data_IF_408454919072
#
_entry.id   IF_408454919072
#
_cell.length_a   1.000
_cell.length_b   1.000
_cell.length_c   1.000
_cell.angle_alpha   90.00
_cell.angle_beta   90.00
_cell.angle_gamma   90.00
#
_symmetry.space_group_name_H-M   'P 1'
#
loop_
_entity.id
_entity.type
_entity.pdbx_description
1 polymer ?
#
# COMPACT_ATOMS: atom_id res chain seq x y z
N UNK A 1 9.09 -15.54 -29.88
CA UNK A 1 9.35 -14.14 -29.25
C UNK A 1 9.98 -14.41 -27.80
N UNK A 2 11.22 -13.98 -27.40
CA UNK A 2 11.46 -13.81 -26.24
C UNK A 2 10.67 -12.95 -25.35
N UNK A 3 10.14 -13.63 -24.17
CA UNK A 3 9.28 -12.03 -23.37
C UNK A 3 10.37 -11.85 -22.55
N UNK A 4 10.27 -10.62 -22.41
CA UNK A 4 11.10 -10.07 -21.55
C UNK A 4 10.70 -10.38 -19.50
N UNK A 5 11.99 -10.81 -19.14
CA UNK A 5 11.78 -11.04 -17.86
C UNK A 5 13.14 -10.05 -16.95
N UNK A 6 12.04 -8.58 -16.13
CA UNK A 6 12.58 -7.75 -15.73
C UNK A 6 13.32 -8.02 -13.99
N UNK A 7 14.44 -7.75 -13.87
CA UNK A 7 14.74 -7.93 -12.36
C UNK A 7 14.43 -6.97 -11.80
N UNK A 8 14.28 -6.93 -10.41
CA UNK A 8 13.40 -6.01 -9.20
C UNK A 8 14.23 -4.32 -9.70
N UNK A 9 15.08 -4.77 -9.89
CA UNK A 9 15.89 -3.19 -10.00
C UNK A 9 15.23 -2.35 -11.39
N UNK A 10 15.34 -3.31 -12.45
CA UNK A 10 14.77 -2.91 -13.79
C UNK A 10 13.04 -2.40 -13.67
N UNK A 11 12.58 -3.17 -12.99
CA UNK A 11 10.95 -3.17 -12.40
C UNK A 11 10.85 -2.50 -11.86
N UNK A 12 11.64 -1.77 -10.48
CA UNK A 12 11.50 -0.65 -10.09
C UNK A 12 12.15 0.92 -10.71
N UNK A 13 12.57 1.13 -12.05
CA UNK A 13 12.96 2.00 -12.37
C UNK A 13 12.04 2.13 -13.54
N UNK A 14 11.11 1.52 -13.92
CA UNK A 14 9.73 1.34 -14.66
C UNK A 14 8.53 1.95 -14.00
N UNK A 15 8.84 2.17 -12.61
CA UNK A 15 7.83 3.03 -11.34
C UNK A 15 7.92 4.00 -11.10
N UNK A 16 8.41 5.25 -11.42
CA UNK A 16 8.51 6.80 -10.94
C UNK A 16 7.41 6.47 -10.03
N UNK A 17 7.67 7.05 -8.53
CA UNK A 17 6.49 7.30 -7.87
C UNK A 17 5.62 8.22 -8.09
N UNK A 18 5.65 9.50 -8.76
CA UNK A 18 4.67 10.53 -8.92
C UNK A 18 4.05 9.90 -10.57
N UNK A 19 4.66 8.80 -11.32
CA UNK A 19 4.01 8.59 -12.55
C UNK A 19 3.31 7.80 -11.88
N UNK A 20 3.31 6.11 -11.29
CA UNK A 20 2.86 5.63 -10.70
C UNK A 20 1.44 6.07 -9.57
N UNK A 21 1.27 7.07 -8.99
CA UNK A 21 0.32 7.80 -8.50
C UNK A 21 -1.02 8.53 -9.32
N UNK A 22 -0.12 9.20 -10.46
CA UNK A 22 -1.15 9.00 -11.51
C UNK A 22 -1.56 7.91 -12.23
N UNK A 23 -1.07 7.01 -12.19
CA UNK A 23 -1.99 5.91 -13.02
C UNK A 23 -2.91 4.98 -12.00
N UNK A 24 -2.35 5.37 -10.99
CA UNK A 24 -3.34 4.61 -10.02
C UNK A 24 -4.66 5.73 -9.76
N UNK A 25 -4.42 7.06 -9.82
CA UNK A 25 -5.48 7.74 -9.67
C UNK A 25 -6.60 7.49 -10.70
N UNK A 26 -5.89 7.22 -11.75
CA UNK A 26 -6.53 6.93 -13.71
C UNK A 26 -6.96 5.50 -13.30
N UNK A 27 -6.61 4.88 -12.71
CA UNK A 27 -6.88 3.21 -12.50
C UNK A 27 -8.15 3.09 -11.55
N UNK A 28 -8.16 3.83 -10.26
CA UNK A 28 -9.08 3.96 -9.52
C UNK A 28 -10.41 4.27 -10.27
N UNK A 29 -11.02 5.33 -10.71
CA UNK A 29 -12.05 6.03 -11.44
C UNK A 29 -12.48 4.75 -12.43
N UNK A 30 -11.88 4.16 -13.28
CA UNK A 30 -11.60 2.57 -13.81
C UNK A 30 -12.63 1.63 -13.22
N UNK A 31 -12.07 1.18 -12.00
CA UNK A 31 -12.30 0.28 -11.26
C UNK A 31 -13.48 0.37 -10.57
N UNK A 32 -13.58 1.84 -9.90
CA UNK A 32 -14.83 1.76 -9.93
C UNK A 32 -16.31 2.30 -10.38
N UNK A 33 -15.81 2.33 -11.46
CA UNK A 33 -16.90 2.10 -12.69
C UNK A 33 -16.70 0.96 -13.48
N UNK A 34 -16.36 -0.11 -12.87
CA UNK A 34 -16.35 -1.70 -13.62
C UNK A 34 -15.22 -1.70 -14.71
N UNK A 35 -14.54 -0.99 -15.50
CA UNK A 35 -13.93 -0.71 -16.23
C UNK A 35 -12.36 -1.89 -16.42
N UNK A 36 -12.18 -1.64 -14.68
CA UNK A 36 -11.14 -2.86 -14.26
C UNK A 36 -11.85 -3.86 -13.91
N UNK A 37 -11.79 -5.47 -14.30
CA UNK A 37 -12.13 -6.31 -13.72
C UNK A 37 -10.71 -6.79 -12.71
N UNK A 38 -10.92 -7.21 -11.62
CA UNK A 38 -10.42 -7.36 -10.76
C UNK A 38 -11.05 -8.47 -9.36
N UNK A 39 -10.72 -9.79 -10.31
CA UNK A 39 -11.53 -10.69 -8.71
C UNK A 39 -11.01 -10.53 -7.80
N UNK A 40 -11.92 -11.40 -6.58
CA UNK A 40 -10.94 -11.49 -5.61
C UNK A 40 -9.97 -12.54 -5.40
N UNK A 41 -8.77 -12.79 -4.95
CA UNK A 41 -7.55 -13.44 -4.60
C UNK A 41 -8.62 -14.94 -4.60
N UNK A 42 -7.36 -15.62 -5.22
CA UNK A 42 -7.55 -16.97 -5.09
C UNK A 42 -6.33 -17.46 -4.13
N UNK A 43 -6.33 -18.23 -2.81
CA UNK A 43 -5.55 -18.75 -2.29
C UNK A 43 -5.28 -20.18 -1.87
N UNK A 44 -4.20 -20.66 -2.33
CA UNK A 44 -3.88 -22.13 -2.62
C UNK A 44 -2.88 -22.39 -1.62
N UNK A 45 -2.79 -23.26 -0.35
CA UNK A 45 -2.11 -23.78 0.61
C UNK A 45 -0.78 -24.33 -0.62
N UNK A 46 0.17 -24.29 -0.02
CA UNK A 46 1.99 -24.73 0.04
C UNK A 46 1.79 -25.17 1.34
N UNK A 47 3.29 -26.11 0.85
CA UNK A 47 3.69 -26.99 2.13
C UNK A 47 4.07 -25.72 3.72
N UNK A 48 3.14 -26.43 5.13
CA UNK A 48 3.26 -25.73 6.18
C UNK A 48 2.61 -24.52 5.96
N UNK A 49 2.57 -23.34 6.48
CA UNK A 49 2.03 -22.18 6.71
C UNK A 49 2.12 -21.38 5.14
N UNK A 50 2.90 -21.89 4.31
CA UNK A 50 2.81 -20.61 3.23
C UNK A 50 1.85 -21.25 1.94
N UNK A 51 1.51 -20.32 1.45
CA UNK A 51 0.68 -19.68 0.32
C UNK A 51 1.06 -19.41 -0.80
N UNK A 52 0.31 -19.83 -1.97
CA UNK A 52 0.45 -18.90 -2.99
C UNK A 52 -1.19 -18.73 -3.10
N UNK A 53 -0.75 -17.10 -3.75
CA UNK A 53 -1.96 -16.62 -4.21
C UNK A 53 -1.97 -16.07 -5.33
N UNK A 54 -3.06 -15.90 -6.15
CA UNK A 54 -3.63 -15.81 -7.73
C UNK A 54 -4.33 -14.43 -7.64
N UNK A 55 -4.18 -13.20 -8.48
CA UNK A 55 -4.67 -12.30 -8.32
C UNK A 55 -4.61 -11.60 -9.65
N UNK A 56 -5.61 -12.04 -10.97
CA UNK A 56 -5.78 -11.62 -11.99
C UNK A 56 -6.08 -9.87 -12.37
N UNK A 57 -6.27 -9.46 -12.74
CA UNK A 57 -6.61 -8.47 -13.53
C UNK A 57 -6.77 -7.52 -15.00
N UNK A 58 -7.79 -7.42 -15.47
CA UNK A 58 -8.02 -6.98 -16.55
C UNK A 58 -8.93 -5.70 -17.06
N UNK A 59 -8.40 -4.84 -18.30
CA UNK A 59 -9.45 -3.84 -18.51
C UNK A 59 -8.86 -3.90 -20.43
N UNK A 60 -9.27 -2.88 -20.86
CA UNK A 60 -9.48 -2.76 -22.43
C UNK A 60 -8.29 -3.02 -23.27
N UNK A 61 -7.34 -2.39 -22.34
CA UNK A 61 -5.58 -2.57 -22.76
C UNK A 61 -5.02 -3.77 -22.90
N UNK A 62 -4.97 -4.07 -21.46
CA UNK A 62 -3.81 -5.24 -20.63
C UNK A 62 -4.90 -6.03 -19.87
N UNK A 63 -4.12 -7.29 -19.95
CA UNK A 63 -4.48 -8.15 -18.34
C UNK A 63 -3.43 -8.43 -17.91
N UNK A 64 -3.49 -9.28 -16.73
CA UNK A 64 -2.38 -8.67 -15.98
C UNK A 64 -2.20 -10.00 -14.85
N UNK A 65 -1.98 -10.80 -14.43
CA UNK A 65 -1.53 -11.92 -13.50
C UNK A 65 -0.74 -11.68 -12.50
N UNK A 66 -0.95 -11.48 -11.64
CA UNK A 66 0.13 -11.28 -10.57
C UNK A 66 -0.06 -12.66 -9.59
N UNK A 67 1.24 -13.28 -9.66
CA UNK A 67 1.61 -14.76 -8.70
C UNK A 67 2.47 -14.86 -7.41
N UNK A 68 2.14 -14.90 -6.22
CA UNK A 68 2.99 -14.53 -5.06
C UNK A 68 2.43 -15.59 -4.45
N UNK A 69 3.85 -16.29 -3.63
CA UNK A 69 3.89 -16.85 -2.90
C UNK A 69 4.36 -16.30 -1.78
N UNK A 70 3.96 -16.37 -0.24
CA UNK A 70 4.31 -15.92 1.02
C UNK A 70 4.72 -17.15 1.95
N UNK A 71 5.59 -17.12 2.12
CA UNK A 71 6.28 -18.53 3.24
C UNK A 71 7.17 -18.06 4.14
N UNK A 72 6.29 -18.02 5.19
CA UNK A 72 7.01 -16.94 6.02
C UNK A 72 8.05 -18.04 6.76
N UNK A 73 8.08 -19.42 6.73
CA UNK A 73 9.80 -20.59 7.21
C UNK A 73 10.94 -19.94 6.17
N UNK A 74 10.42 -19.09 5.11
CA UNK A 74 12.07 -18.73 4.41
C UNK A 74 13.15 -17.99 5.30
N UNK A 75 12.32 -16.63 6.42
CA UNK A 75 13.36 -16.57 7.24
C UNK A 75 14.58 -17.30 7.82
N UNK A 76 13.97 -18.75 8.31
CA UNK A 76 15.01 -19.26 9.07
C UNK A 76 16.10 -20.06 7.87
N UNK A 77 15.60 -19.91 6.45
CA UNK A 77 17.00 -20.25 5.72
C UNK A 77 17.40 -19.18 5.16
N UNK A 78 17.20 -18.04 5.63
CA UNK A 78 17.73 -16.84 4.96
C UNK A 78 17.34 -16.25 3.63
N UNK A 79 16.11 -16.88 3.22
CA UNK A 79 15.68 -16.46 2.07
C UNK A 79 14.39 -15.58 2.60
N UNK A 80 14.10 -14.54 1.22
CA UNK A 80 12.87 -13.69 1.43
C UNK A 80 11.61 -14.36 1.26
N UNK A 81 10.56 -13.76 2.59
CA UNK A 81 9.34 -14.55 2.44
C UNK A 81 8.50 -14.43 1.43
N UNK A 82 8.52 -13.64 0.68
CA UNK A 82 7.59 -13.06 -0.24
C UNK A 82 8.76 -13.54 -2.24
N UNK A 83 7.80 -14.21 -2.76
CA UNK A 83 8.46 -14.18 -4.51
C UNK A 83 7.22 -14.17 -5.08
N UNK A 84 7.35 -13.51 -6.15
CA UNK A 84 6.46 -13.97 -7.01
C UNK A 84 6.85 -12.48 -8.32
N UNK A 85 6.28 -12.82 -9.31
CA UNK A 85 5.88 -12.37 -10.51
C UNK A 85 4.73 -11.53 -10.98
N UNK A 86 4.57 -10.61 -11.51
CA UNK A 86 3.29 -9.82 -12.30
C UNK A 86 3.91 -9.73 -13.86
N UNK A 87 3.33 -10.97 -14.51
CA UNK A 87 3.15 -11.20 -16.16
C UNK A 87 2.05 -10.15 -16.31
N UNK A 88 2.33 -9.89 -17.47
CA UNK A 88 1.41 -8.88 -18.45
C UNK A 88 0.77 -8.93 -20.02
N UNK A 89 -0.16 -8.99 -20.31
CA UNK A 89 -0.44 -9.24 -21.85
C UNK A 89 -1.44 -8.40 -22.32
N UNK A 90 -1.27 -8.11 -23.32
CA UNK A 90 -1.80 -7.14 -24.54
C UNK A 90 -3.60 -7.87 -24.30
N UNK A 91 -4.23 -7.17 -23.75
CA UNK A 91 -6.10 -7.80 -24.08
C UNK A 91 -6.70 -8.04 -25.30
N UNK A 92 -6.20 -7.35 -26.31
CA UNK A 92 -6.67 -8.29 -27.72
C UNK A 92 -6.54 -9.42 -27.96
N UNK A 93 -5.12 -9.42 -28.01
CA UNK A 93 -4.17 -10.77 -28.60
C UNK A 93 -4.25 -11.55 -27.64
N UNK A 94 -4.00 -11.61 -26.71
CA UNK A 94 -3.35 -12.45 -25.65
C UNK A 94 -2.49 -12.39 -25.64
N UNK A 95 -1.41 -11.90 -26.09
CA UNK A 95 0.35 -11.79 -26.34
C UNK A 95 0.66 -11.39 -24.74
N UNK A 96 1.85 -12.10 -24.44
CA UNK A 96 2.81 -11.94 -23.17
C UNK A 96 3.42 -10.76 -23.77
N UNK A 97 3.86 -9.29 -22.58
CA UNK A 97 4.15 -8.31 -23.07
C UNK A 97 5.89 -8.45 -22.47
N UNK A 98 5.57 -8.63 -21.10
CA UNK A 98 6.48 -8.60 -19.74
C UNK A 98 6.14 -9.17 -18.79
N UNK A 99 7.27 -9.29 -18.06
CA UNK A 99 7.29 -9.98 -16.43
C UNK A 99 7.71 -9.45 -15.85
N UNK A 100 7.30 -9.11 -14.97
CA UNK A 100 7.79 -7.79 -13.72
C UNK A 100 8.42 -8.68 -12.17
N UNK A 101 8.85 -8.07 -11.21
CA UNK A 101 9.65 -8.31 -10.44
C UNK A 101 8.16 -8.29 -9.24
N UNK A 102 7.20 -8.96 -8.76
CA UNK A 102 6.13 -9.12 -8.22
C UNK A 102 6.55 -8.22 -7.03
N UNK A 103 6.94 -8.55 -6.06
CA UNK A 103 7.36 -8.18 -4.74
C UNK A 103 7.99 -6.52 -5.33
N UNK A 104 8.66 -6.18 -5.84
CA UNK A 104 8.93 -4.71 -6.54
C UNK A 104 7.71 -4.29 -6.51
N UNK A 105 7.18 -4.77 -7.18
CA UNK A 105 5.41 -3.96 -7.82
C UNK A 105 4.39 -3.53 -7.06
N UNK A 106 4.30 -4.93 -5.89
CA UNK A 106 3.65 -4.82 -4.20
C UNK A 106 4.39 -3.19 -3.68
N UNK A 107 5.44 -3.30 -3.73
CA UNK A 107 5.95 -2.28 -2.50
C UNK A 107 5.98 -0.75 -3.10
N UNK A 108 6.14 -1.22 -4.31
CA UNK A 108 6.08 0.46 -5.40
C UNK A 108 4.69 1.04 -5.22
N UNK A 109 3.49 -0.23 -5.95
CA UNK A 109 2.01 0.60 -5.85
C UNK A 109 1.58 0.86 -4.28
N UNK A 110 1.96 -0.21 -3.22
CA UNK A 110 1.35 0.11 -1.63
C UNK A 110 2.07 1.37 -1.31
N UNK A 111 2.89 1.96 -1.73
CA UNK A 111 3.66 2.86 -1.10
C UNK A 111 2.91 4.08 -2.08
N UNK A 112 2.62 3.78 -3.60
CA UNK A 112 1.81 5.18 -3.95
C UNK A 112 -0.16 5.21 -4.15
N UNK A 113 -0.37 4.30 -3.35
CA UNK A 113 -1.71 4.12 -2.69
C UNK A 113 -1.50 4.71 -1.64
N UNK A 114 -1.09 4.46 -0.79
CA UNK A 114 -0.62 5.63 1.05
C UNK A 114 -0.30 7.00 -0.03
N UNK A 115 0.24 7.07 -0.76
CA UNK A 115 0.61 8.47 -1.08
C UNK A 115 -0.31 9.13 -2.03
N UNK A 116 -0.50 8.93 -2.52
CA UNK A 116 -2.45 8.91 -3.52
C UNK A 116 -3.61 9.56 -2.39
N UNK A 117 -3.62 8.35 -0.87
CA UNK A 117 -4.22 9.06 -0.63
C UNK A 117 -4.06 9.87 0.86
N UNK A 118 -3.03 10.37 0.65
CA UNK A 118 -2.52 11.05 1.61
C UNK A 118 -2.73 12.34 1.09
N UNK A 119 -2.43 12.66 -0.85
CA UNK A 119 -2.58 13.78 -1.16
C UNK A 119 -4.34 14.11 -1.59
N UNK A 120 -5.06 13.42 -1.38
CA UNK A 120 -6.24 13.33 -1.47
C UNK A 120 -6.74 13.68 -0.14
N UNK A 121 -6.60 13.35 0.63
CA UNK A 121 -7.23 13.44 2.22
C UNK A 121 -6.80 14.27 3.08
N UNK A 122 -5.37 14.60 3.15
CA UNK A 122 -4.65 15.64 4.10
C UNK A 122 -4.39 17.02 3.08
N UNK A 123 -5.36 17.86 4.15
CA UNK A 123 -5.21 19.32 3.45
C UNK A 123 -3.70 19.83 3.02
N UNK A 124 -2.92 20.03 2.59
CA UNK A 124 -1.93 20.65 1.84
C UNK A 124 -0.76 19.54 2.49
N UNK A 125 0.60 19.97 2.79
CA UNK A 125 1.34 19.38 2.77
C UNK A 125 1.51 19.15 4.40
N UNK A 126 1.46 18.00 5.02
CA UNK A 126 1.98 17.86 6.78
C UNK A 126 3.51 17.73 6.99
N UNK A 127 3.63 18.89 8.25
CA UNK A 127 4.38 19.19 8.78
C UNK A 127 5.71 18.45 9.16
N UNK A 128 5.07 17.62 9.47
CA UNK A 128 5.39 15.63 10.01
C UNK A 128 4.69 14.33 9.40
N UNK A 129 5.54 13.30 9.34
CA UNK A 129 4.80 11.84 9.26
C UNK A 129 5.02 11.03 10.16
N UNK A 130 4.61 10.33 10.63
CA UNK A 130 5.33 8.93 11.69
C UNK A 130 4.63 7.81 10.83
N UNK A 131 5.66 6.95 10.88
CA UNK A 131 6.06 5.61 9.82
C UNK A 131 5.78 4.83 11.23
N UNK A 132 4.78 3.68 11.45
CA UNK A 132 4.71 2.66 12.87
C UNK A 132 5.26 1.24 11.97
N UNK A 133 6.43 0.78 11.98
CA UNK A 133 6.40 -0.05 11.12
C UNK A 133 8.22 0.13 11.25
N UNK A 134 9.14 -1.04 11.04
CA UNK A 134 10.39 -1.04 10.23
C UNK A 134 10.82 -2.16 9.47
N UNK A 135 9.92 -2.58 8.81
CA UNK A 135 10.16 -3.68 7.71
C UNK A 135 10.61 -3.39 6.20
N UNK A 136 10.05 -4.19 5.35
CA UNK A 136 10.20 -3.78 3.94
C UNK A 136 9.04 -2.93 3.79
N UNK A 137 7.65 -3.12 3.78
CA UNK A 137 6.80 -1.61 3.23
C UNK A 137 7.15 -0.74 3.98
N UNK A 138 7.50 -0.19 5.05
CA UNK A 138 7.74 0.91 5.61
C UNK A 138 9.45 1.56 4.81
N UNK A 139 10.10 0.43 4.09
CA UNK A 139 11.33 1.17 3.11
C UNK A 139 10.98 1.73 2.12
N UNK A 140 9.76 0.96 1.71
CA UNK A 140 8.92 1.21 0.18
C UNK A 140 8.32 2.83 0.71
N UNK A 141 7.73 3.08 1.37
CA UNK A 141 7.12 4.29 2.01
C UNK A 141 8.19 5.40 2.25
N UNK A 142 8.81 4.84 2.47
CA UNK A 142 10.30 6.26 3.29
C UNK A 142 10.85 6.33 2.12
N UNK A 143 10.49 5.77 0.73
CA UNK A 143 11.22 6.20 -0.64
C UNK A 143 9.99 7.26 -1.57
N UNK A 144 9.36 6.34 -0.82
CA UNK A 144 7.62 7.34 -1.82
C UNK A 144 7.86 9.01 -0.97
N UNK A 145 7.64 8.83 0.30
CA UNK A 145 7.89 9.53 0.92
C UNK A 145 8.81 10.88 0.59
N UNK A 146 9.92 10.16 0.28
CA UNK A 146 11.27 11.14 -0.36
C UNK A 146 11.10 11.48 -1.48
N UNK A 147 10.37 11.02 -2.43
CA UNK A 147 10.41 11.32 -3.80
C UNK A 147 9.49 12.57 -3.93
N UNK A 148 8.26 12.32 -3.14
CA UNK A 148 7.14 13.29 -2.89
C UNK A 148 7.49 14.64 -1.55
N UNK A 149 7.82 14.70 -0.85
CA UNK A 149 7.83 15.33 0.17
C UNK A 149 9.59 15.40 0.58
N UNK A 150 10.34 15.85 -0.48
CA UNK A 150 11.56 15.48 0.30
C UNK A 150 11.76 17.10 1.37
N UNK A 151 12.92 16.69 2.07
CA UNK A 151 12.86 17.01 3.77
C UNK A 151 12.27 17.63 4.63
N UNK A 152 11.34 16.35 4.48
CA UNK A 152 10.03 16.17 5.46
C UNK A 152 10.69 15.51 6.71
N UNK A 153 9.96 15.80 8.09
CA UNK A 153 10.48 15.01 8.73
C UNK A 153 9.34 13.62 9.12
N UNK A 154 9.95 13.02 9.05
CA UNK A 154 9.57 11.45 9.31
C UNK A 154 9.92 10.97 10.73
N UNK A 155 9.29 10.47 12.04
CA UNK A 155 9.10 9.91 13.07
C UNK A 155 8.79 8.50 12.76
N UNK A 156 9.52 7.60 13.13
CA UNK A 156 9.95 6.31 12.82
C UNK A 156 9.38 5.35 13.99
N UNK A 157 8.75 5.16 14.22
CA UNK A 157 8.42 4.11 15.34
C UNK A 157 8.60 2.30 15.36
N UNK A 158 9.38 1.91 16.19
CA UNK A 158 9.65 0.68 16.09
C UNK A 158 9.06 -0.26 17.10
N UNK A 159 8.94 -1.68 17.10
CA UNK A 159 8.73 -2.23 18.66
C UNK A 159 9.18 -1.31 20.01
N UNK A 160 11.02 -1.87 19.57
CA UNK A 160 11.98 -1.02 20.07
C UNK A 160 12.87 0.42 19.63
N UNK A 161 12.91 1.54 20.70
CA UNK A 161 14.02 2.56 20.52
C UNK A 161 15.11 1.94 19.23
N UNK A 162 15.68 0.57 19.42
CA UNK A 162 16.74 0.23 18.91
C UNK A 162 16.64 -0.04 17.20
N UNK A 163 15.08 -1.05 17.09
CA UNK A 163 14.37 -0.90 15.65
C UNK A 163 14.77 0.48 14.97
N UNK A 164 13.89 1.33 15.65
CA UNK A 164 13.72 2.09 14.57
C UNK A 164 15.19 3.34 14.54
N UNK A 165 16.09 3.34 15.36
CA UNK A 165 17.36 3.89 15.14
C UNK A 165 17.92 3.13 13.99
N UNK A 166 18.12 1.59 13.85
CA UNK A 166 19.00 1.28 13.22
C UNK A 166 18.32 1.43 11.63
N UNK A 167 16.61 1.62 12.12
CA UNK A 167 16.00 1.68 10.09
C UNK A 167 16.18 3.22 9.88
N UNK A 168 16.58 4.26 10.93
CA UNK A 168 16.65 5.54 10.66
C UNK A 168 18.41 5.37 9.60
N UNK A 169 19.16 4.59 10.66
CA UNK A 169 20.64 5.08 9.67
C UNK A 169 20.70 3.99 8.72
N UNK A 170 19.92 2.70 8.39
CA UNK A 170 19.95 2.40 6.92
C UNK A 170 19.31 3.25 6.10
N UNK A 171 18.66 4.37 6.22
CA UNK A 171 17.75 4.99 5.31
C UNK A 171 18.39 6.89 5.58
N UNK A 172 19.49 6.77 5.86
CA UNK A 172 20.08 8.18 6.00
C UNK A 172 20.04 8.52 4.91
N UNK A 173 20.38 8.23 3.58
CA UNK A 173 20.75 8.81 2.52
C UNK A 173 19.81 8.96 1.79
N UNK A 174 18.26 9.34 2.29
CA UNK A 174 17.26 9.46 1.60
C UNK A 174 17.22 11.52 1.94
N UNK A 175 16.62 12.36 1.36
CA UNK A 175 16.78 13.31 1.67
C UNK A 175 15.02 13.65 2.31
N UNK A 176 15.32 12.87 3.91
CA UNK A 176 14.21 13.03 4.81
C UNK A 176 14.98 13.30 6.08
N UNK A 177 14.05 14.23 7.24
CA UNK A 177 14.60 14.40 8.30
C UNK A 177 14.83 13.31 9.36
N UNK A 178 14.94 11.97 9.58
CA UNK A 178 14.58 10.73 10.33
C UNK A 178 14.55 11.00 11.54
N UNK A 179 13.72 10.70 12.46
CA UNK A 179 13.69 10.36 14.06
C UNK A 179 13.05 9.26 14.47
N UNK A 180 14.11 8.70 15.17
CA UNK A 180 13.55 7.29 15.71
C UNK A 180 12.70 7.77 17.09
N UNK A 181 11.89 6.93 17.01
CA UNK A 181 10.62 7.16 18.06
C UNK A 181 10.05 5.83 18.44
N UNK A 182 9.43 5.91 20.01
CA UNK A 182 8.39 5.48 20.61
C UNK A 182 7.96 5.93 21.23
N UNK A 183 6.47 4.63 21.37
CA UNK A 183 5.51 5.12 22.11
C UNK A 183 4.50 6.26 21.33
N UNK A 184 3.72 6.88 22.08
CA UNK A 184 2.72 8.49 21.29
C UNK A 184 3.43 8.86 20.14
N UNK A 185 2.44 9.03 19.44
CA UNK A 185 2.49 9.56 17.80
C UNK A 185 2.97 11.35 18.35
N UNK A 186 3.70 12.17 18.13
CA UNK A 186 3.85 13.40 18.37
C UNK A 186 2.73 14.23 17.76
N UNK A 187 2.11 15.34 18.95
CA UNK A 187 1.07 16.27 18.01
C UNK A 187 1.30 16.97 17.01
N UNK A 188 2.40 17.43 16.55
CA UNK A 188 2.17 17.91 15.28
C UNK A 188 2.60 17.03 14.03
N UNK A 189 2.90 15.71 14.24
CA UNK A 189 2.42 15.11 13.52
C UNK A 189 0.82 14.94 12.51
N UNK A 190 1.02 15.52 11.26
CA UNK A 190 -0.36 15.49 10.59
C UNK A 190 -0.99 14.14 9.86
N UNK A 191 0.13 13.15 9.24
CA UNK A 191 -0.12 11.80 8.89
C UNK A 191 0.27 10.47 9.48
N UNK A 192 -0.39 9.39 10.04
CA UNK A 192 0.22 8.41 10.44
C UNK A 192 0.07 7.29 9.25
N UNK A 193 1.37 5.91 9.15
CA UNK A 193 0.92 5.60 8.39
C UNK A 193 1.59 4.28 9.26
N UNK A 194 0.33 3.08 9.30
CA UNK A 194 0.57 1.57 10.11
C UNK A 194 1.37 0.71 9.10
N UNK A 195 2.30 -0.22 9.11
CA UNK A 195 3.02 -1.16 8.50
C UNK A 195 3.29 -2.13 8.59
N UNK A 196 2.39 -2.77 10.13
CA UNK A 196 3.27 -3.55 10.81
C UNK A 196 2.40 -4.72 10.78
N UNK A 197 2.80 -6.16 11.52
CA UNK A 197 2.02 -7.38 11.58
C UNK A 197 1.26 -7.52 12.30
N UNK A 198 0.51 -7.18 13.39
CA UNK A 198 0.34 -6.72 14.82
C UNK A 198 -1.36 -7.21 14.39
N UNK A 199 -1.15 -8.12 16.03
CA UNK A 199 -2.68 -8.89 15.91
C UNK A 199 -3.27 -8.28 16.77
N UNK A 200 -2.68 -6.82 17.52
CA UNK A 200 -3.18 -6.11 18.33
C UNK A 200 -3.30 -4.63 18.01
N UNK A 201 -4.37 -3.88 18.37
CA UNK A 201 -3.82 -2.60 17.92
C UNK A 201 -2.45 -1.56 18.44
N UNK A 202 -1.87 -1.45 17.78
CA UNK A 202 -0.52 -0.63 18.20
C UNK A 202 -1.02 0.68 18.01
N UNK A 203 -2.10 1.61 17.45
CA UNK A 203 -2.33 3.29 17.44
C UNK A 203 -3.40 3.27 18.51
N UNK A 204 -3.13 3.74 19.57
CA UNK A 204 -4.67 3.69 20.46
C UNK A 204 -5.37 5.49 20.44
N UNK A 205 -4.52 6.42 19.80
CA UNK A 205 -5.20 7.82 20.07
C UNK A 205 -6.32 7.96 19.34
N UNK A 206 -7.11 8.87 20.06
CA UNK A 206 -8.63 9.38 19.34
C UNK A 206 -8.45 10.08 18.12
N UNK A 207 -9.46 9.77 16.98
CA UNK A 207 -9.45 10.31 16.23
C UNK A 207 -9.25 11.93 16.09
N UNK A 208 -8.61 12.52 15.10
CA UNK A 208 -8.48 13.82 15.19
C UNK A 208 -8.55 14.71 13.97
N UNK A 209 -9.17 15.78 13.35
CA UNK A 209 -9.71 16.45 12.08
C UNK A 209 -7.97 16.85 11.75
N UNK A 210 -7.33 16.90 12.39
CA UNK A 210 -5.85 17.77 11.72
C UNK A 210 -4.91 16.51 11.57
N UNK A 211 -5.17 15.31 12.05
CA UNK A 211 -4.42 14.17 11.51
C UNK A 211 -5.23 12.74 10.62
N UNK A 212 -4.29 12.62 9.45
CA UNK A 212 -5.21 11.67 8.77
C UNK A 212 -4.09 10.28 9.13
N UNK A 213 -5.21 9.01 9.57
CA UNK A 213 -4.40 7.84 9.47
C UNK A 213 -4.20 6.59 8.18
N UNK A 214 -3.57 6.30 7.99
CA UNK A 214 -3.56 5.40 6.86
C UNK A 214 -3.01 3.87 7.30
N UNK A 215 -4.03 3.20 7.30
CA UNK A 215 -3.87 1.64 8.07
C UNK A 215 -3.33 0.74 6.67
N UNK A 216 -2.43 0.12 6.70
CA UNK A 216 -1.32 -0.57 5.72
C UNK A 216 -1.48 -2.20 6.25
N UNK A 217 -1.14 -2.41 7.22
CA UNK A 217 -0.49 -3.97 7.84
C UNK A 217 -1.06 -4.84 7.76
N UNK A 218 -2.38 -4.51 8.73
CA UNK A 218 -3.32 -5.35 8.56
C UNK A 218 -4.32 -5.39 7.43
N UNK A 219 -3.54 -7.12 6.79
CA UNK A 219 -4.64 -7.03 5.81
C UNK A 219 -5.05 -8.71 5.36
N UNK A 220 -5.37 -9.16 6.94
CA UNK A 220 -6.46 -10.32 7.30
C UNK A 220 -6.97 -9.84 8.23
N UNK A 221 -8.06 -10.58 9.10
CA UNK A 221 -9.41 -10.54 9.87
C UNK A 221 -8.30 -10.98 10.92
N UNK A 222 -7.92 -11.48 11.42
CA UNK A 222 -6.93 -11.82 12.59
C UNK A 222 -5.72 -10.63 12.95
N UNK A 223 -5.77 -9.70 12.30
CA UNK A 223 -4.66 -8.32 12.19
C UNK A 223 -5.47 -7.41 12.83
N UNK A 224 -4.72 -6.16 13.83
CA UNK A 224 -5.27 -4.89 13.67
C UNK A 224 -3.73 -4.17 13.85
N UNK A 225 -3.92 -2.96 13.80
CA UNK A 225 -3.24 -1.67 13.85
C UNK A 225 -3.31 -0.47 14.68
N UNK A 226 -5.00 -0.26 14.07
CA UNK A 226 -5.48 0.99 14.69
C UNK A 226 -6.75 0.28 15.99
N UNK A 227 -6.80 1.20 16.79
CA UNK A 227 -7.91 1.06 18.03
C UNK A 227 -8.87 1.47 17.42
N UNK A 228 -10.34 1.01 18.32
CA UNK A 228 -11.21 1.06 17.91
C UNK A 228 -12.01 2.54 17.95
N UNK A 229 -11.46 3.38 19.03
CA UNK A 229 -11.51 4.65 18.75
C UNK A 229 -11.43 5.49 18.07
N UNK A 230 -10.31 5.53 17.21
CA UNK A 230 -10.03 6.29 16.38
C UNK A 230 -10.88 5.56 14.74
N UNK A 231 -11.07 4.67 14.94
CA UNK A 231 -11.79 4.17 13.73
C UNK A 231 -13.58 4.36 13.78
N UNK A 232 -13.88 4.52 15.24
CA UNK A 232 -15.73 5.10 15.49
C UNK A 232 -15.57 6.57 15.46
N UNK A 233 -14.31 7.06 15.35
CA UNK A 233 -14.06 8.67 15.51
C UNK A 233 -13.74 9.32 14.05
N UNK A 234 -14.05 8.38 13.34
CA UNK A 234 -12.93 8.62 11.59
C UNK A 234 -14.37 8.57 10.50
N UNK A 235 -14.39 9.30 9.34
CA UNK A 235 -14.60 8.77 7.90
C UNK A 235 -13.63 8.15 7.55
N UNK A 236 -13.86 6.59 7.10
CA UNK A 236 -13.73 5.63 6.53
C UNK A 236 -13.73 5.63 4.89
N UNK A 237 -12.36 5.15 4.19
CA UNK A 237 -11.81 5.07 2.93
C UNK A 237 -11.21 3.42 2.87
N UNK A 238 -11.04 3.12 1.68
CA UNK A 238 -10.73 2.46 1.33
C UNK A 238 -9.95 2.09 -0.36
N UNK A 239 -9.23 1.68 -0.17
CA UNK A 239 -8.46 1.30 -1.85
C UNK A 239 -9.61 0.39 -2.37
N UNK A 240 -9.91 -0.97 -1.55
CA UNK A 240 -10.91 -2.08 -1.93
C UNK A 240 -11.86 -1.80 -0.86
N UNK A 241 -13.14 -1.22 -0.91
CA UNK A 241 -14.03 -1.66 -0.23
C UNK A 241 -14.39 -3.18 -0.06
N UNK A 242 -14.73 -3.56 -1.25
CA UNK A 242 -15.03 -4.73 -1.08
C UNK A 242 -14.48 -6.24 -0.75
N UNK A 243 -13.27 -5.92 -0.83
CA UNK A 243 -12.09 -6.90 -0.58
C UNK A 243 -12.38 -6.29 1.11
N UNK A 244 -11.88 -4.96 1.69
CA UNK A 244 -11.98 -4.30 2.89
C UNK A 244 -12.54 -5.42 3.71
N UNK A 245 -14.28 -5.64 3.16
CA UNK A 245 -14.92 -6.52 4.32
C UNK A 245 -14.23 -7.75 4.39
N UNK A 246 -13.69 -8.36 3.80
CA UNK A 246 -12.88 -9.93 4.43
C UNK A 246 -11.02 -9.76 5.00
N UNK A 247 -10.81 -8.74 4.28
CA UNK A 247 -9.26 -8.18 4.44
C UNK A 247 -8.96 -7.06 6.00
N UNK A 248 -9.90 -6.28 6.00
CA UNK A 248 -9.20 -5.24 6.93
C UNK A 248 -9.43 -5.53 8.52
N UNK A 249 -8.63 -5.96 8.59
CA UNK A 249 -9.13 -6.43 10.14
C UNK A 249 -8.88 -5.60 11.10
N UNK A 250 -8.64 -4.59 10.98
CA UNK A 250 -8.85 -3.18 11.72
C UNK A 250 -10.36 -2.84 11.68
N UNK A 251 -10.75 -2.81 10.50
CA UNK A 251 -12.33 -2.70 10.48
C UNK A 251 -13.02 -3.64 10.93
N UNK A 252 -13.00 -5.13 10.20
CA UNK A 252 -14.10 -6.02 11.20
C UNK A 252 -13.87 -5.87 12.31
N UNK A 253 -12.83 -6.00 12.95
CA UNK A 253 -12.72 -6.41 14.53
C UNK A 253 -13.12 -5.01 15.26
N UNK A 254 -13.56 -3.98 14.83
CA UNK A 254 -14.23 -2.86 14.80
C UNK A 254 -15.96 -3.10 14.67
N UNK A 255 -16.57 -3.87 14.36
CA UNK A 255 -17.34 -4.18 13.78
C UNK A 255 -18.28 -2.52 13.09
N UNK A 256 -17.18 -2.02 12.22
CA UNK A 256 -17.82 -0.93 10.77
C UNK A 256 -19.20 -1.19 10.17
N UNK A 257 -19.82 -0.10 10.33
CA UNK A 257 -20.99 -0.30 8.59
C UNK A 257 -20.11 -0.59 7.77
N UNK A 258 -19.68 -0.70 6.94
CA UNK A 258 -19.47 -1.20 5.33
C UNK A 258 -19.82 -0.30 4.79
N UNK A 259 -21.07 -0.15 4.39
CA UNK A 259 -21.67 0.82 3.48
C UNK A 259 -21.90 2.57 3.94
N UNK A 260 -20.85 2.60 5.21
CA UNK A 260 -20.63 4.20 5.56
C UNK A 260 -18.77 4.02 4.93
N UNK A 261 -18.05 3.03 4.17
CA UNK A 261 -16.81 2.61 3.72
C UNK A 261 -16.39 3.77 2.21
N UNK A 262 -16.47 4.39 1.84
CA UNK A 262 -15.99 5.19 0.88
C UNK A 262 -15.03 4.59 0.13
N UNK A 263 -14.76 4.70 -1.19
CA UNK A 263 -13.40 4.37 -2.07
C UNK A 263 -12.76 5.62 -2.17
N UNK A 264 -11.36 4.90 -2.55
CA UNK A 264 -10.20 5.96 -3.22
C UNK A 264 -10.52 6.68 -3.78
N UNK A 265 -11.63 6.18 -5.06
CA UNK A 265 -12.22 6.93 -5.95
C UNK A 265 -13.28 8.50 -5.39
N UNK A 266 -13.30 7.94 -4.44
CA UNK A 266 -14.29 9.35 -3.57
C UNK A 266 -13.41 9.73 -2.99
N UNK A 267 -12.65 9.49 -2.20
CA UNK A 267 -11.04 10.36 -1.55
C UNK A 267 -10.83 11.58 -2.85
N UNK A 268 -10.71 10.58 -3.81
CA UNK A 268 -9.93 11.54 -5.11
C UNK A 268 -10.83 12.61 -5.64
N UNK A 269 -12.17 12.34 -5.62
CA UNK A 269 -13.14 13.30 -5.93
C UNK A 269 -13.54 14.60 -4.55
N UNK A 270 -13.23 14.17 -4.16
CA UNK A 270 -13.07 15.20 -2.47
C UNK A 270 -14.48 14.76 -1.27
N UNK A 271 -15.06 13.72 -1.86
CA UNK A 271 -16.27 13.07 -1.53
C UNK A 271 -16.76 12.90 0.12
N UNK A 272 -15.84 14.16 1.29
CA UNK A 272 -15.78 14.33 2.24
C UNK A 272 -15.95 15.75 2.99
N UNK A 273 -16.49 15.11 4.53
CA UNK A 273 -16.72 16.55 5.34
C UNK A 273 -14.70 16.79 5.58
N UNK A 274 -14.27 17.96 5.25
CA UNK A 274 -12.45 18.33 5.94
C UNK A 274 -12.20 18.78 6.76
N UNK A 275 -13.84 18.79 7.89
CA UNK A 275 -13.68 18.96 9.32
C UNK A 275 -13.57 17.63 10.05
N UNK A 276 -14.07 16.38 10.07
CA UNK A 276 -14.09 15.33 10.30
C UNK A 276 -12.66 14.51 10.14
N UNK A 277 -11.98 13.93 11.41
CA UNK A 277 -11.19 13.07 11.41
C UNK A 277 -11.48 11.59 10.29
N UNK A 278 -10.01 11.54 9.43
CA UNK A 278 -10.32 10.79 8.22
C UNK A 278 -9.47 9.84 8.51
N UNK A 279 -10.31 8.41 7.94
CA UNK A 279 -9.06 6.47 8.00
C UNK A 279 -8.81 6.36 6.58
N UNK A 280 -7.70 5.63 6.54
CA UNK A 280 -7.49 5.42 5.02
C UNK A 280 -7.07 4.05 4.99
N UNK A 281 -7.71 2.99 4.25
CA UNK A 281 -7.63 1.60 4.76
C UNK A 281 -7.10 0.92 3.69
N UNK A 282 -5.96 0.54 2.96
CA UNK A 282 -5.67 -0.10 2.20
C UNK A 282 -5.25 -2.05 2.79
N UNK A 283 -6.25 -2.47 1.69
CA UNK A 283 -5.95 -3.74 1.95
C UNK A 283 -5.13 -4.67 0.04
N UNK A 284 -5.44 -3.69 -0.54
CA UNK A 284 -5.16 -3.87 -2.05
C UNK A 284 -5.39 -5.42 -3.13
N UNK A 285 -5.89 -4.70 -4.24
CA UNK A 285 -6.35 -5.22 -5.68
C UNK A 285 -5.29 -5.55 -6.66
N UNK A 286 -5.99 -6.56 -7.27
CA UNK A 286 -5.15 -6.76 -8.36
C UNK A 286 -5.17 -5.77 -9.31
N UNK A 287 -6.32 -4.93 -9.49
CA UNK A 287 -6.81 -3.36 -9.91
C UNK A 287 -5.01 -2.59 -10.08
N UNK A 288 -4.73 -2.41 -9.32
CA UNK A 288 -3.40 -1.84 -8.45
C UNK A 288 -2.39 -2.57 -9.20
N UNK A 289 -1.50 -3.09 -9.43
CA UNK A 289 -0.73 -4.07 -9.71
C UNK A 289 -1.19 -4.15 -11.42
N UNK A 290 -2.42 -3.57 -12.03
CA UNK A 290 -2.82 -3.80 -13.58
C UNK A 290 -2.30 -2.20 -13.93
N UNK A 291 -2.45 -1.18 -12.97
CA UNK A 291 -2.15 0.45 -13.10
C UNK A 291 -0.64 0.28 -12.62
N UNK A 292 -0.12 -0.28 -12.25
CA UNK A 292 1.48 -0.46 -12.04
C UNK A 292 2.09 -0.89 -13.28
N UNK A 293 1.56 -2.36 -13.68
CA UNK A 293 1.40 -2.91 -15.31
C UNK A 293 1.66 -1.85 -16.23
N UNK A 294 0.67 -0.86 -16.28
CA UNK A 294 0.64 0.24 -17.29
C UNK A 294 1.53 1.35 -17.45
N UNK A 295 2.41 1.77 -15.96
CA UNK A 295 3.34 2.60 -15.65
C UNK A 295 4.21 1.78 -16.34
N UNK A 296 4.46 0.68 -16.13
CA UNK A 296 5.99 0.06 -16.18
C UNK A 296 6.00 -0.02 -18.15
N UNK A 297 5.14 -0.38 -18.79
CA UNK A 297 4.66 -0.34 -20.22
C UNK A 297 4.85 1.05 -20.78
N UNK A 298 4.44 1.93 -19.92
CA UNK A 298 4.78 3.60 -20.55
C UNK A 298 6.33 3.80 -20.44
N UNK A 299 6.71 3.69 -19.70
CA UNK A 299 7.90 3.67 -19.86
C UNK A 299 9.26 2.72 -20.52
N UNK A 300 8.37 1.83 -20.29
CA UNK A 300 8.99 0.44 -21.40
C UNK A 300 9.59 0.59 -22.75
N UNK A 301 8.43 1.04 -23.06
CA UNK A 301 8.22 1.89 -24.72
C UNK A 301 9.02 2.83 -25.05
N UNK A 302 9.02 3.97 -24.51
CA UNK A 302 10.00 5.19 -24.09
C UNK A 302 11.13 4.92 -23.98
N UNK A 303 12.13 3.48 -23.62
CA UNK A 303 13.39 3.70 -23.52
C UNK A 303 13.73 2.66 -24.35
#
# INVERSE_FOLDING_TARGET
MSIPVLPASATKSLLPIADLCQALSLAAAEYTAGRIVSPERQVLPLRGDAVLLSMPASASDIGIHKLVNVCPDNLKQGLPTIHGIVSVYDALTGQPLLILDGPTVTAQRTAAISMLAINSLYAGRPAAIALIGTGKQASGHLEAIAALFPDIRVDVHGREMADSAEFCRRHAPLPLALRPCRGRVADDVGVVITLTTSKAPIYHEDARSNRLLVGVGAFRPDMAEIGPAAIAGSQLFSDDPVGARHEAGDLIQAGVDWDTVQSLAEAIAGRYDAKRPRLFKSVGTAAWDLAAARCALAHWKAG
#
